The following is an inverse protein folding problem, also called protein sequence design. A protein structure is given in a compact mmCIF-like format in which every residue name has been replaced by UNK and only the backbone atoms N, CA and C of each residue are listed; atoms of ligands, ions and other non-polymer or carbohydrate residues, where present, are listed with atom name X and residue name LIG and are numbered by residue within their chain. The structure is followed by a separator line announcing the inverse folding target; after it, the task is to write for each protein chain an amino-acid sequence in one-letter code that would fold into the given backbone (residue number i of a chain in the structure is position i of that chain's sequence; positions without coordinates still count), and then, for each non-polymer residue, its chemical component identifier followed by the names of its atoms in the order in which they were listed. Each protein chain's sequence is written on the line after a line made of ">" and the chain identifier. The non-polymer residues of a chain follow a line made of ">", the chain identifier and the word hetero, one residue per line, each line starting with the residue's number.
data_IF_295516743769
#
_entry.id   IF_295516743769
#
_cell.length_a   1.000
_cell.length_b   1.000
_cell.length_c   1.000
_cell.angle_alpha   90.00
_cell.angle_beta   90.00
_cell.angle_gamma   90.00
#
_symmetry.space_group_name_H-M   'P 1'
#
loop_
_entity.id
_entity.type
_entity.pdbx_description
1 polymer ?
#
# COMPACT_ATOMS: atom_id res chain seq x y z
N UNK A 1 -1.13 -28.79 0.80
CA UNK A 1 0.25 -28.84 1.36
C UNK A 1 1.50 -30.31 1.02
N UNK A 2 2.32 -30.01 1.45
CA UNK A 2 3.27 -30.86 1.24
C UNK A 2 3.42 -32.50 1.99
N UNK A 3 2.64 -33.57 1.68
CA UNK A 3 2.56 -34.72 2.73
C UNK A 3 3.40 -34.84 4.02
N UNK A 4 4.74 -34.43 3.92
CA UNK A 4 5.71 -34.79 5.00
C UNK A 4 5.44 -34.12 6.10
N UNK A 5 5.15 -32.25 5.60
CA UNK A 5 4.42 -31.42 6.67
C UNK A 5 2.71 -31.94 6.94
N UNK A 6 2.06 -32.29 6.69
CA UNK A 6 0.44 -33.01 6.82
C UNK A 6 1.31 -34.14 8.12
N UNK A 7 1.72 -35.14 7.28
CA UNK A 7 2.07 -36.18 8.18
C UNK A 7 2.94 -36.38 9.32
N UNK A 8 3.73 -35.30 9.68
CA UNK A 8 4.45 -34.85 10.77
C UNK A 8 4.46 -34.37 11.66
N UNK A 9 2.94 -33.25 11.12
CA UNK A 9 2.44 -31.59 12.03
C UNK A 9 3.17 -30.84 11.67
N UNK A 10 4.41 -30.87 11.00
CA UNK A 10 4.86 -29.63 11.39
C UNK A 10 4.24 -28.02 11.27
N UNK A 11 5.04 -27.17 12.29
CA UNK A 11 4.38 -26.03 11.84
C UNK A 11 4.80 -25.59 10.39
N UNK A 12 3.78 -25.09 9.99
CA UNK A 12 4.01 -24.18 8.82
C UNK A 12 3.11 -22.73 9.20
N UNK A 13 4.12 -21.69 7.95
CA UNK A 13 3.48 -20.33 7.81
C UNK A 13 4.32 -20.36 6.31
N UNK A 14 3.17 -19.68 5.95
CA UNK A 14 3.23 -18.98 4.73
C UNK A 14 2.61 -17.64 4.62
N UNK A 15 3.61 -16.41 4.39
CA UNK A 15 3.69 -14.70 3.60
C UNK A 15 3.60 -15.20 2.33
N UNK A 16 2.28 -15.47 1.69
CA UNK A 16 2.53 -15.13 -0.13
C UNK A 16 2.91 -13.70 -0.85
N UNK A 17 2.01 -13.27 -0.06
CA UNK A 17 2.29 -11.62 -0.51
C UNK A 17 0.96 -10.81 0.50
N UNK A 18 0.72 -9.23 0.09
CA UNK A 18 0.10 -8.64 1.07
C UNK A 18 -0.62 -7.18 0.31
N UNK A 19 -2.10 -7.34 -0.05
CA UNK A 19 -2.50 -6.40 -0.97
C UNK A 19 -2.85 -5.41 0.19
N UNK A 20 -1.94 -4.67 0.75
CA UNK A 20 -3.12 -3.67 1.64
C UNK A 20 -3.38 -2.61 1.22
N UNK A 21 -4.76 -1.87 2.04
CA UNK A 21 -4.96 -0.69 1.28
C UNK A 21 -5.41 0.26 2.67
N UNK A 22 -5.24 1.34 2.26
CA UNK A 22 -5.41 2.57 2.95
C UNK A 22 -6.65 3.49 2.57
N UNK A 23 -7.80 3.71 3.12
CA UNK A 23 -9.02 4.18 3.29
C UNK A 23 -8.59 5.74 3.60
N UNK A 24 -9.64 7.15 2.81
CA UNK A 24 -9.86 8.25 3.37
C UNK A 24 -11.41 7.69 3.33
N UNK A 25 -11.28 8.34 4.50
CA UNK A 25 -12.78 8.61 4.95
C UNK A 25 -13.34 9.27 4.34
N UNK A 26 -15.20 9.43 4.28
CA UNK A 26 -15.54 11.00 3.32
C UNK A 26 -15.69 11.95 4.11
N UNK A 27 -15.78 12.60 5.51
CA UNK A 27 -15.10 13.29 6.14
C UNK A 27 -14.30 14.21 5.86
N UNK A 28 -13.04 13.03 5.34
CA UNK A 28 -11.65 13.98 4.99
C UNK A 28 -11.14 14.61 3.81
N UNK A 29 -12.45 16.02 3.79
CA UNK A 29 -12.16 16.56 2.66
C UNK A 29 -10.63 17.89 2.39
N UNK A 30 -10.55 18.17 1.05
CA UNK A 30 -9.41 18.61 1.22
C UNK A 30 -9.46 19.92 2.32
N UNK A 31 -9.73 20.01 2.72
CA UNK A 31 -9.54 21.79 3.80
C UNK A 31 -9.54 21.01 4.90
N UNK A 32 -9.49 19.83 4.92
CA UNK A 32 -8.80 18.79 6.53
C UNK A 32 -7.29 18.22 6.78
N UNK A 33 -7.02 18.39 8.16
CA UNK A 33 -6.19 18.07 8.64
C UNK A 33 -5.31 16.47 7.80
N UNK A 34 -6.67 15.60 8.07
CA UNK A 34 -6.67 14.44 7.72
C UNK A 34 -6.67 14.08 6.49
N UNK A 35 -6.77 14.97 5.38
CA UNK A 35 -6.37 14.51 4.10
C UNK A 35 -5.20 15.06 3.46
N UNK A 36 -4.86 15.98 4.35
CA UNK A 36 -3.27 15.73 3.95
C UNK A 36 -2.09 15.16 4.86
N UNK A 37 -2.22 14.40 6.22
CA UNK A 37 -1.90 13.50 6.47
C UNK A 37 -1.87 11.44 5.43
N UNK A 38 -3.49 11.44 5.37
CA UNK A 38 -3.54 10.57 3.99
C UNK A 38 -2.89 10.57 2.75
N UNK A 39 -2.68 11.75 2.40
CA UNK A 39 -1.84 12.18 1.11
C UNK A 39 -0.25 11.80 1.24
N UNK A 40 0.11 12.33 2.74
CA UNK A 40 1.43 12.47 3.08
C UNK A 40 1.92 10.37 3.40
N UNK A 41 0.74 9.84 4.15
CA UNK A 41 0.87 8.32 4.30
C UNK A 41 0.99 7.63 2.92
N UNK A 42 0.42 7.90 2.20
CA UNK A 42 0.15 6.88 0.94
C UNK A 42 1.77 7.29 -0.06
N UNK A 43 2.11 8.61 0.22
CA UNK A 43 3.24 8.91 -0.81
C UNK A 43 4.67 8.29 -0.40
N UNK A 44 4.76 8.65 1.56
CA UNK A 44 5.64 8.04 2.46
C UNK A 44 5.59 5.90 2.27
N UNK A 45 4.70 5.31 2.15
CA UNK A 45 4.35 4.08 1.54
C UNK A 45 4.28 3.70 0.44
N UNK A 46 4.13 4.45 -0.80
CA UNK A 46 4.65 3.80 -2.11
C UNK A 46 6.24 4.37 -2.25
N UNK A 47 7.35 5.00 -1.78
CA UNK A 47 8.25 5.69 -1.96
C UNK A 47 9.29 4.91 -1.15
N UNK A 48 9.10 4.33 0.47
CA UNK A 48 9.70 4.15 1.01
C UNK A 48 10.71 2.69 1.16
N UNK A 49 11.90 2.74 1.04
CA UNK A 49 12.49 1.26 0.48
C UNK A 49 11.91 0.82 -0.89
N UNK A 50 11.62 2.41 -1.45
CA UNK A 50 10.88 1.90 -3.22
C UNK A 50 9.52 1.22 -3.11
N UNK A 51 8.58 0.79 -2.25
CA UNK A 51 7.59 0.10 -2.30
C UNK A 51 8.21 -1.63 -1.37
N UNK A 52 9.30 -1.80 -1.57
CA UNK A 52 9.55 -3.17 -1.24
C UNK A 52 9.25 -3.06 0.54
N UNK A 53 8.05 -3.36 0.36
CA UNK A 53 7.99 -3.87 2.17
C UNK A 53 6.81 -4.67 2.29
N UNK A 54 6.51 -5.52 2.89
CA UNK A 54 5.60 -5.94 2.99
C UNK A 54 4.20 -5.68 3.24
N UNK A 55 4.61 -4.56 3.94
CA UNK A 55 3.13 -3.56 4.60
C UNK A 55 3.14 -2.35 3.63
N UNK A 56 3.49 -2.26 2.66
CA UNK A 56 3.31 -0.95 1.36
C UNK A 56 1.68 -0.93 1.38
N UNK A 57 1.04 0.25 0.99
CA UNK A 57 -0.19 0.74 0.55
C UNK A 57 0.15 0.31 -1.19
N UNK A 58 -0.91 -0.74 -1.15
CA UNK A 58 -1.03 -1.27 -2.65
C UNK A 58 -2.61 -0.96 -3.21
N UNK A 59 -2.93 0.07 -2.33
CA UNK A 59 -4.84 0.00 -2.64
C UNK A 59 -5.36 1.56 -1.98
N UNK A 60 -5.28 2.15 -2.70
CA UNK A 60 -5.83 3.63 -1.87
C UNK A 60 -7.04 3.96 -2.32
N UNK A 61 -8.35 3.59 -1.42
CA UNK A 61 -9.40 3.44 -1.63
C UNK A 61 -9.95 5.05 -0.84
N UNK A 62 -10.83 5.80 -1.99
CA UNK A 62 -11.30 7.00 -1.80
C UNK A 62 -12.68 7.01 -1.88
N UNK A 63 -13.08 8.34 -1.25
CA UNK A 63 -14.67 8.97 -1.62
C UNK A 63 -14.53 8.66 -3.53
N UNK A 64 -15.56 8.83 -4.08
CA UNK A 64 -15.83 9.04 -5.41
C UNK A 64 -15.75 10.54 -5.42
N UNK A 65 -15.91 11.05 -5.50
CA UNK A 65 -16.32 12.73 -5.20
C UNK A 65 -15.13 13.16 -4.41
N UNK A 66 -14.09 12.75 -4.41
CA UNK A 66 -12.77 13.34 -3.97
C UNK A 66 -11.21 12.54 -4.37
N UNK A 67 -11.84 11.70 -5.37
CA UNK A 67 -10.56 10.72 -6.27
C UNK A 67 -10.05 11.76 -7.08
N UNK A 68 -10.22 13.05 -7.63
CA UNK A 68 -9.24 13.48 -8.48
C UNK A 68 -8.62 14.34 -7.52
N UNK A 69 -8.77 15.48 -6.24
CA UNK A 69 -8.10 15.76 -5.13
C UNK A 69 -7.23 14.98 -4.99
N UNK A 70 -7.42 13.87 -4.39
CA UNK A 70 -6.49 12.49 -4.33
C UNK A 70 -5.74 12.36 -5.06
N UNK A 71 -5.97 11.85 -6.21
CA UNK A 71 -5.06 11.18 -7.19
C UNK A 71 -4.14 12.66 -7.68
N UNK A 72 -4.90 13.82 -7.50
CA UNK A 72 -3.89 15.56 -8.03
C UNK A 72 -2.59 15.78 -6.60
N UNK A 73 -2.85 15.32 -5.43
CA UNK A 73 -2.41 15.40 -4.71
C UNK A 73 -0.95 14.46 -4.44
N UNK A 74 -1.82 13.72 -4.50
CA UNK A 74 -0.20 12.02 -4.19
C UNK A 74 0.50 12.49 -5.64
N UNK A 75 0.09 12.58 -6.93
CA UNK A 75 0.67 12.78 -8.05
C UNK A 75 1.38 13.59 -8.00
N UNK A 76 1.27 15.22 -7.87
CA UNK A 76 2.46 16.32 -7.38
C UNK A 76 3.30 16.19 -6.46
N UNK A 77 3.38 14.99 -5.45
CA UNK A 77 4.42 14.38 -4.17
C UNK A 77 5.18 13.59 -5.12
N UNK A 78 4.76 12.49 -5.74
CA UNK A 78 5.03 11.70 -6.05
C UNK A 78 6.19 11.85 -7.40
N UNK A 79 5.92 13.19 -8.20
CA UNK A 79 6.63 13.94 -9.15
C UNK A 79 7.68 14.65 -8.75
N UNK A 80 7.59 15.16 -7.51
CA UNK A 80 8.30 15.67 -6.43
C UNK A 80 9.79 14.75 -5.71
N UNK A 81 9.46 13.23 -5.81
CA UNK A 81 10.26 12.51 -5.33
C UNK A 81 11.39 12.18 -5.95
N UNK A 82 12.99 12.88 -5.45
CA UNK A 82 13.64 12.72 -5.80
C UNK A 82 14.22 11.03 -6.09
N UNK A 83 14.33 10.23 -6.81
CA UNK A 83 15.24 8.94 -7.16
C UNK A 83 16.39 9.15 -7.41
N UNK A 84 17.38 8.16 -6.60
CA UNK A 84 18.84 8.74 -7.16
C UNK A 84 19.37 7.42 -5.37
N UNK A 85 21.12 7.85 -5.65
CA UNK A 85 21.89 7.57 -4.38
C UNK A 85 21.37 8.29 -3.37
N UNK A 86 20.86 7.28 -1.89
CA UNK A 86 20.77 7.69 -0.93
C UNK A 86 21.44 8.75 0.20
N UNK A 87 22.78 8.51 -0.33
CA UNK A 87 23.66 9.70 0.16
C UNK A 87 23.75 10.65 -0.32
N UNK A 88 22.56 11.67 -1.32
CA UNK A 88 22.95 12.54 -1.88
C UNK A 88 21.43 12.99 -0.86
N UNK A 89 21.95 14.48 -0.93
CA UNK A 89 20.76 15.43 0.13
C UNK A 89 19.85 15.80 -1.01
N UNK A 90 18.87 15.38 -0.12
CA UNK A 90 17.37 15.82 -1.06
C UNK A 90 16.78 14.06 -1.69
N UNK A 91 17.46 13.27 -2.15
CA UNK A 91 17.19 11.74 -2.69
C UNK A 91 16.05 11.32 -1.53
N UNK A 92 14.96 10.85 -1.90
CA UNK A 92 13.81 10.47 -0.98
C UNK A 92 13.45 8.62 -1.68
N UNK A 93 14.02 8.37 -2.91
CA UNK A 93 13.79 7.02 -3.03
C UNK A 93 14.96 6.60 -3.93
N UNK A 94 15.57 5.53 -2.89
CA UNK A 94 17.16 4.80 -3.66
C UNK A 94 16.67 3.56 -4.56
N UNK A 95 17.00 2.50 -5.03
CA UNK A 95 17.00 1.22 -5.86
C UNK A 95 15.60 0.18 -5.64
N UNK A 96 15.10 -0.45 -6.23
CA UNK A 96 15.12 -1.86 -5.56
C UNK A 96 16.16 -2.75 -5.60
N UNK A 97 15.97 -3.90 -4.55
CA UNK A 97 16.96 -4.81 -4.16
C UNK A 97 17.68 -5.44 -5.34
N UNK A 98 17.22 -5.40 -6.71
CA UNK A 98 17.99 -6.02 -7.73
C UNK A 98 16.98 -5.31 -9.02
N UNK A 99 17.89 -5.95 -10.31
CA UNK A 99 17.39 -5.83 -11.49
C UNK A 99 16.09 -6.75 -11.62
N UNK A 100 16.64 -7.93 -11.23
CA UNK A 100 15.78 -8.84 -10.87
C UNK A 100 14.12 -8.41 -10.46
N UNK A 101 14.43 -7.90 -9.93
CA UNK A 101 13.14 -6.82 -8.81
C UNK A 101 12.38 -6.02 -9.68
N UNK A 102 13.62 -5.18 -10.83
CA UNK A 102 12.50 -4.17 -11.88
C UNK A 102 12.04 -5.42 -12.66
N UNK A 103 12.66 -5.77 -12.95
CA UNK A 103 11.88 -6.84 -14.14
C UNK A 103 10.72 -7.34 -13.17
N UNK A 104 10.60 -7.85 -12.45
CA UNK A 104 9.18 -8.16 -11.75
C UNK A 104 7.68 -7.81 -11.40
N UNK A 105 8.34 -6.38 -11.18
CA UNK A 105 7.66 -4.85 -10.87
C UNK A 105 7.10 -4.55 -12.61
N UNK A 106 7.48 -4.32 -13.50
CA UNK A 106 7.39 -4.05 -14.89
C UNK A 106 6.32 -5.01 -15.10
N UNK A 107 6.83 -6.44 -14.93
CA UNK A 107 5.64 -7.31 -15.30
C UNK A 107 4.23 -6.97 -15.15
N UNK A 108 4.65 -6.75 -13.36
CA UNK A 108 3.05 -6.57 -12.51
C UNK A 108 2.72 -5.21 -12.63
N UNK A 109 3.11 -4.37 -13.45
CA UNK A 109 2.92 -3.40 -14.11
C UNK A 109 2.11 -3.11 -15.40
N UNK A 110 2.89 -3.79 -16.39
CA UNK A 110 2.10 -4.29 -17.92
C UNK A 110 0.89 -5.31 -17.44
N UNK A 111 0.87 -6.17 -16.44
CA UNK A 111 -0.17 -6.98 -16.37
C UNK A 111 -1.58 -6.25 -15.76
N UNK A 112 -0.98 -4.76 -14.85
CA UNK A 112 -1.98 -3.99 -14.25
C UNK A 112 -3.19 -3.35 -15.35
N UNK A 113 -1.64 -2.54 -15.92
CA UNK A 113 -1.76 -1.71 -17.44
C UNK A 113 -3.35 -2.03 -18.56
N UNK A 114 -3.47 -3.71 -18.53
CA UNK A 114 -4.48 -4.37 -18.81
C UNK A 114 -5.93 -3.89 -18.62
N UNK A 115 -5.95 -3.23 -17.17
CA UNK A 115 -7.27 -3.15 -16.97
C UNK A 115 -7.48 -1.85 -16.22
N UNK A 116 -6.31 -0.85 -15.92
CA UNK A 116 -6.59 0.28 -15.20
C UNK A 116 -5.70 1.12 -16.00
N UNK A 117 -5.51 2.27 -15.71
CA UNK A 117 -4.53 3.64 -16.14
C UNK A 117 -3.59 3.84 -15.12
N UNK A 118 -2.61 4.39 -15.88
CA UNK A 118 -1.24 4.84 -14.85
C UNK A 118 -1.57 6.59 -15.28
N UNK A 119 -1.76 6.83 -14.17
CA UNK A 119 -2.24 8.44 -13.88
C UNK A 119 -1.05 8.92 -13.25
N UNK A 120 0.30 8.21 -12.82
CA UNK A 120 1.37 9.14 -12.72
C UNK A 120 2.47 8.31 -12.51
N UNK A 121 3.78 8.27 -13.18
CA UNK A 121 4.80 7.83 -13.42
C UNK A 121 4.96 7.64 -14.34
N UNK A 122 6.02 7.04 -14.64
CA UNK A 122 6.67 6.29 -16.01
C UNK A 122 7.79 5.33 -15.76
N UNK A 123 7.59 4.20 -17.22
CA UNK A 123 8.47 2.76 -16.84
C UNK A 123 9.60 3.25 -17.05
N UNK A 124 9.95 4.23 -18.36
CA UNK A 124 11.26 4.43 -19.25
C UNK A 124 11.96 6.17 -18.71
N UNK A 125 11.07 7.09 -18.56
CA UNK A 125 11.56 8.29 -18.23
C UNK A 125 11.33 9.03 -17.21
N UNK A 126 12.36 8.68 -16.33
CA UNK A 126 11.98 9.45 -15.20
C UNK A 126 13.90 9.47 -15.16
N UNK A 127 13.99 10.91 -13.94
CA UNK A 127 15.31 10.67 -14.02
C UNK A 127 16.10 10.19 -12.29
N UNK A 128 17.52 9.82 -12.17
CA UNK A 128 18.06 8.92 -12.00
C UNK A 128 19.33 10.30 -11.06
N UNK A 129 19.18 10.55 -9.64
CA UNK A 129 20.43 11.55 -9.30
C UNK A 129 21.85 10.75 -8.57
N UNK A 130 22.95 11.14 -9.12
CA UNK A 130 24.11 10.31 -8.28
C UNK A 130 24.25 9.17 -8.76
N UNK A 131 23.51 8.21 -9.66
CA UNK A 131 24.15 7.17 -9.78
C UNK A 131 23.43 7.00 -11.28
N UNK A 132 24.24 5.69 -12.02
CA UNK A 132 23.72 5.44 -13.17
C UNK A 132 22.57 4.77 -13.65
N UNK A 133 21.36 5.23 -13.88
CA UNK A 133 20.05 4.37 -14.16
C UNK A 133 20.20 3.42 -15.06
N UNK A 134 20.93 3.22 -15.97
CA UNK A 134 21.35 1.73 -16.71
C UNK A 134 22.15 0.48 -15.64
N UNK A 135 22.70 0.90 -14.76
CA UNK A 135 23.62 0.08 -14.35
C UNK A 135 23.14 -0.33 -12.74
N UNK A 136 22.01 0.59 -12.27
CA UNK A 136 21.39 0.64 -11.06
C UNK A 136 20.10 -0.11 -11.49
N UNK A 137 19.47 -0.47 -10.17
CA UNK A 137 17.98 -1.18 -10.14
C UNK A 137 17.06 0.26 -9.84
N UNK A 138 16.96 0.87 -10.32
CA UNK A 138 15.83 1.95 -10.56
C UNK A 138 14.43 1.63 -11.02
N UNK A 139 13.60 2.49 -10.17
CA UNK A 139 12.04 2.24 -11.02
C UNK A 139 11.27 4.19 -10.49
N UNK A 140 10.65 3.84 -11.16
CA UNK A 140 10.27 5.23 -11.15
C UNK A 140 8.53 4.76 -10.25
N UNK A 141 7.87 5.80 -9.04
CA UNK A 141 7.09 5.53 -8.77
C UNK A 141 5.75 5.49 -9.33
N UNK A 142 4.55 4.57 -9.59
CA UNK A 142 3.31 4.31 -10.33
C UNK A 142 2.56 4.59 -9.47
N UNK A 143 1.37 5.64 -10.03
CA UNK A 143 0.13 5.45 -9.46
C UNK A 143 -0.80 5.27 -10.59
N UNK A 144 -1.42 3.77 -10.28
CA UNK A 144 -2.69 3.98 -11.36
C UNK A 144 -4.17 4.22 -10.62
N UNK A 145 -4.50 4.35 -11.63
CA UNK A 145 -6.34 4.83 -11.52
C UNK A 145 -7.38 3.32 -12.07
N UNK A 146 -8.25 2.81 -11.21
CA UNK A 146 -9.19 1.50 -11.84
C UNK A 146 -10.53 2.72 -11.09
N UNK A 147 -11.18 2.84 -12.39
CA UNK A 147 -12.50 3.42 -12.09
C UNK A 147 -13.78 2.35 -11.95
N UNK A 148 -13.39 1.08 -11.96
CA UNK A 148 -14.37 0.39 -11.76
C UNK A 148 -13.68 -1.11 -10.67
N UNK A 149 -13.75 -1.03 -9.37
CA UNK A 149 -12.81 -1.84 -8.74
C UNK A 149 -13.33 -3.47 -8.72
N UNK A 150 -14.91 -3.12 -8.57
CA UNK A 150 -15.51 -3.89 -8.49
C UNK A 150 -15.31 -5.27 -9.42
N UNK A 151 -15.51 -4.78 -11.00
CA UNK A 151 -15.07 -5.55 -12.20
C UNK A 151 -14.09 -5.74 -12.45
N UNK A 152 -12.84 -4.88 -11.92
CA UNK A 152 -11.55 -4.58 -12.76
C UNK A 152 -10.83 -5.46 -11.66
N UNK A 153 -10.32 -6.74 -11.58
CA UNK A 153 -10.32 -7.32 -10.66
C UNK A 153 -8.75 -7.21 -10.10
N UNK A 154 -7.99 -6.59 -11.09
CA UNK A 154 -6.70 -6.98 -11.15
C UNK A 154 -5.57 -6.40 -10.11
N UNK A 155 -5.99 -5.07 -9.51
CA UNK A 155 -5.60 -4.70 -8.72
C UNK A 155 -5.92 -4.93 -7.15
N UNK A 156 -6.77 -6.39 -6.92
CA UNK A 156 -6.71 -7.09 -6.15
C UNK A 156 -6.05 -8.38 -5.85
N UNK A 157 -5.52 -8.56 -6.77
CA UNK A 157 -4.69 -10.29 -7.20
C UNK A 157 -3.42 -10.05 -7.41
N UNK A 158 -2.95 -9.04 -7.52
CA UNK A 158 -1.83 -8.75 -8.37
C UNK A 158 -0.64 -7.94 -7.40
N UNK A 159 0.07 -8.43 -6.34
CA UNK A 159 1.04 -7.71 -6.16
C UNK A 159 2.13 -7.19 -6.78
N UNK A 160 2.52 -5.96 -7.24
CA UNK A 160 3.82 -4.69 -7.86
C UNK A 160 4.44 -5.26 -6.51
N UNK A 161 5.57 -5.64 -6.46
CA UNK A 161 6.35 -5.44 -5.11
C UNK A 161 7.69 -4.53 -5.68
N UNK A 162 7.11 -3.39 -5.35
CA UNK A 162 7.91 -1.67 -5.98
C UNK A 162 7.04 -0.94 -5.67
N UNK A 163 7.33 0.26 -6.24
CA UNK A 163 6.97 1.97 -5.61
C UNK A 163 5.93 1.84 -6.68
N UNK A 164 4.32 0.87 -6.47
CA UNK A 164 3.20 0.67 -7.11
C UNK A 164 2.45 1.03 -6.67
N UNK A 165 1.43 1.51 -6.36
CA UNK A 165 -0.06 1.65 -6.29
C UNK A 165 -1.38 1.91 -7.12
N UNK A 166 -2.27 2.03 -6.93
CA UNK A 166 -4.03 1.68 -7.52
C UNK A 166 -4.80 2.95 -6.75
N UNK A 167 -5.31 3.80 -7.33
CA UNK A 167 -6.24 4.70 -6.33
C UNK A 167 -7.62 4.06 -7.04
N UNK A 168 -8.56 3.91 -6.36
CA UNK A 168 -10.17 3.78 -6.54
C UNK A 168 -11.19 4.47 -5.80
N UNK A 169 -12.20 4.32 -6.52
CA UNK A 169 -13.21 5.52 -5.72
C UNK A 169 -14.31 4.56 -5.12
N UNK A 170 -14.91 4.92 -4.34
CA UNK A 170 -15.75 4.08 -3.45
C UNK A 170 -17.16 4.90 -3.30
N UNK A 171 -18.32 4.58 -3.37
CA UNK A 171 -19.49 5.60 -3.17
C UNK A 171 -20.04 5.69 -1.53
N UNK A 172 -19.87 4.55 -0.55
CA UNK A 172 -20.37 4.64 0.70
C UNK A 172 -18.90 3.59 1.35
N UNK A 173 -19.38 3.66 3.06
CA UNK A 173 -18.71 2.77 3.66
C UNK A 173 -18.56 1.94 3.35
N UNK A 174 -19.58 0.94 3.16
CA UNK A 174 -20.17 -0.46 2.98
C UNK A 174 -19.29 -0.91 1.32
N UNK A 175 -19.08 -0.08 0.46
CA UNK A 175 -17.99 -0.34 -0.70
C UNK A 175 -16.84 -0.28 -0.25
N UNK A 176 -16.65 0.76 0.68
CA UNK A 176 -14.76 0.84 1.10
C UNK A 176 -14.72 -0.60 1.81
N UNK A 177 -16.00 -1.20 2.74
CA UNK A 177 -15.68 -2.13 3.74
C UNK A 177 -15.34 -3.59 2.49
N UNK A 178 -16.21 -3.61 1.44
CA UNK A 178 -16.17 -4.45 0.47
C UNK A 178 -14.65 -4.44 -0.33
N UNK A 179 -14.37 -3.44 -0.77
CA UNK A 179 -13.08 -3.10 -1.61
C UNK A 179 -11.90 -3.69 -1.10
N UNK A 180 -11.40 -3.26 0.38
CA UNK A 180 -10.25 -3.49 1.42
C UNK A 180 -10.59 -5.21 1.19
N UNK A 181 -11.92 -5.93 1.64
CA UNK A 181 -11.92 -7.20 1.79
C UNK A 181 -11.45 -8.00 0.61
N UNK A 182 -11.53 -7.62 -0.44
CA UNK A 182 -11.44 -7.77 -2.16
C UNK A 182 -9.87 -8.39 -2.19
N UNK A 183 -8.83 -7.71 -1.32
CA UNK A 183 -7.47 -8.47 -1.35
C UNK A 183 -7.12 -9.27 -0.60
N UNK A 184 -8.34 -10.26 -0.38
CA UNK A 184 -8.29 -12.29 0.56
C UNK A 184 -7.40 -12.23 1.28
N UNK A 185 -7.47 -10.80 2.13
CA UNK A 185 -6.13 -10.86 3.76
C UNK A 185 -5.13 -10.28 3.51
N UNK A 186 -4.67 -9.61 4.56
CA UNK A 186 -3.66 -8.54 4.14
C UNK A 186 -3.23 -8.32 5.92
N UNK A 187 -1.49 -7.71 5.74
CA UNK A 187 -1.19 -7.86 6.91
C UNK A 187 -1.33 -6.53 7.89
N UNK A 188 -2.09 -5.55 7.19
CA UNK A 188 -1.73 -4.09 7.29
C UNK A 188 -3.60 -3.79 6.56
N UNK A 189 -4.51 -2.81 7.22
CA UNK A 189 -5.12 -1.89 6.26
C UNK A 189 -5.21 -0.52 7.25
N UNK A 190 -5.56 0.67 6.77
CA UNK A 190 -5.71 2.10 7.69
C UNK A 190 -6.69 2.81 6.99
N UNK A 191 -7.28 3.31 8.22
CA UNK A 191 -8.63 4.69 7.79
C UNK A 191 -7.87 5.80 8.24
N UNK A 192 -8.26 7.04 7.60
CA UNK A 192 -7.74 8.13 8.01
C UNK A 192 -9.26 8.98 8.42
N UNK A 193 -9.28 9.88 9.01
CA UNK A 193 -10.66 9.96 9.54
C UNK A 193 -11.19 10.62 10.28
N UNK A 194 -11.33 11.69 10.89
CA UNK A 194 -11.98 12.52 11.61
C UNK A 194 -13.34 12.22 12.32
N UNK A 195 -14.07 11.44 11.20
CA UNK A 195 -15.02 10.87 12.05
C UNK A 195 -15.12 9.93 12.77
N UNK A 196 -15.34 9.76 14.17
CA UNK A 196 -15.26 8.09 15.21
C UNK A 196 -16.25 7.14 14.82
N UNK A 197 -17.72 7.31 13.97
CA UNK A 197 -18.30 6.60 13.81
C UNK A 197 -17.60 5.99 12.07
N UNK A 198 -17.07 6.42 10.90
CA UNK A 198 -16.61 6.25 10.06
C UNK A 198 -15.56 5.21 10.27
N UNK A 199 -14.81 5.30 11.33
CA UNK A 199 -13.44 4.62 11.88
C UNK A 199 -14.02 3.50 12.64
N UNK A 200 -15.02 3.56 13.10
CA UNK A 200 -15.92 2.00 14.27
C UNK A 200 -16.26 1.34 13.02
N UNK A 201 -16.92 1.82 11.93
CA UNK A 201 -18.15 0.86 11.10
C UNK A 201 -16.55 0.04 9.94
N UNK A 202 -16.11 1.39 9.40
CA UNK A 202 -15.20 0.28 8.90
C UNK A 202 -13.67 -0.88 10.10
N UNK A 203 -13.69 -0.46 11.11
CA UNK A 203 -12.58 -1.31 11.39
C UNK A 203 -13.91 -2.75 12.05
N UNK A 204 -15.02 -2.23 12.74
CA UNK A 204 -15.57 -3.47 12.50
C UNK A 204 -16.13 -4.44 11.42
N UNK A 205 -16.53 -3.95 9.97
CA UNK A 205 -16.26 -4.68 9.21
C UNK A 205 -15.33 -4.64 8.42
N UNK A 206 -14.30 -4.45 8.42
CA UNK A 206 -13.30 -5.05 7.80
C UNK A 206 -12.00 -5.74 8.63
N UNK A 207 -12.29 -5.86 9.79
CA UNK A 207 -11.28 -6.74 10.80
C UNK A 207 -10.79 -7.75 10.46
N UNK A 208 -11.60 -9.10 10.25
CA UNK A 208 -11.68 -10.55 9.81
C UNK A 208 -10.43 -10.48 8.46
N UNK A 209 -9.94 -9.45 7.80
CA UNK A 209 -9.37 -9.56 6.50
C UNK A 209 -8.33 -8.89 7.15
N UNK A 210 -7.58 -8.57 7.85
CA UNK A 210 -6.49 -7.66 8.08
C UNK A 210 -5.79 -7.52 9.68
N UNK A 211 -4.60 -8.44 9.44
CA UNK A 211 -3.84 -8.39 10.89
C UNK A 211 -3.78 -7.68 11.11
N UNK A 212 -4.15 -5.82 11.18
CA UNK A 212 -3.80 -4.82 12.07
C UNK A 212 -4.86 -3.86 10.70
N UNK A 213 -5.51 -2.77 11.69
CA UNK A 213 -6.23 -1.98 11.08
C UNK A 213 -5.43 -0.81 12.01
N UNK A 214 -4.73 0.23 11.28
CA UNK A 214 -4.10 1.64 11.61
C UNK A 214 -5.81 2.79 11.73
N UNK A 215 -6.01 3.23 12.62
CA UNK A 215 -7.08 4.29 12.34
C UNK A 215 -6.20 5.85 13.02
N UNK A 216 -6.29 6.71 11.77
CA UNK A 216 -5.34 7.99 11.97
C UNK A 216 -6.37 9.51 11.70
N UNK A 217 -6.06 10.06 12.80
CA UNK A 217 -6.62 11.14 12.85
C UNK A 217 -5.72 12.42 12.98
N UNK A 218 -6.03 14.08 12.94
CA UNK A 218 -4.48 15.18 13.26
C UNK A 218 -4.88 14.30 14.68
N UNK A 219 -5.23 14.18 15.91
CA UNK A 219 -5.11 14.13 16.98
C UNK A 219 -4.26 13.18 17.53
N UNK A 220 -4.19 11.99 16.82
CA UNK A 220 -2.78 10.84 17.27
C UNK A 220 -1.65 10.72 16.09
N UNK A 221 -1.94 11.64 15.40
CA UNK A 221 -0.94 11.61 13.88
C UNK A 221 0.71 11.78 14.30
N UNK A 222 0.72 12.35 15.80
CA UNK A 222 2.31 12.60 15.89
C UNK A 222 2.51 11.05 16.81
N UNK A 223 1.81 10.50 17.33
CA UNK A 223 2.32 9.45 18.41
C UNK A 223 2.48 8.18 17.07
N UNK A 224 1.56 8.13 16.13
CA UNK A 224 1.48 7.28 15.35
C UNK A 224 2.92 7.09 14.80
N UNK A 225 2.75 5.44 14.47
CA UNK A 225 4.22 4.64 14.05
C UNK A 225 3.63 4.58 12.58
N UNK A 226 2.36 5.14 12.11
CA UNK A 226 2.31 4.34 10.65
C UNK A 226 1.84 3.37 9.77
N UNK A 227 1.30 3.40 8.86
CA UNK A 227 0.63 2.62 8.43
C UNK A 227 1.38 1.45 8.64
N UNK A 228 2.66 1.07 7.80
CA UNK A 228 3.67 -0.15 7.96
C UNK A 228 4.27 -0.54 8.77
N UNK A 229 4.36 0.45 10.23
CA UNK A 229 5.31 0.11 11.21
C UNK A 229 4.33 -0.69 12.21
N UNK A 230 4.26 -1.70 12.84
CA UNK A 230 3.66 -2.36 14.09
C UNK A 230 4.22 -2.16 15.16
N UNK A 231 3.21 -2.50 15.87
CA UNK A 231 3.70 -1.78 17.75
C UNK A 231 4.39 -2.93 18.36
N UNK A 232 5.46 -2.96 19.11
CA UNK A 232 6.54 -3.91 19.51
C UNK A 232 5.72 -4.67 20.17
N UNK A 233 4.27 -5.04 20.87
CA UNK A 233 3.59 -5.90 21.51
C UNK A 233 2.09 -5.96 20.40
N UNK A 234 2.49 -6.03 19.67
CA UNK A 234 1.47 -6.59 18.45
C UNK A 234 1.79 -7.67 17.50
N UNK A 235 0.95 -8.64 17.24
CA UNK A 235 1.67 -9.94 16.38
C UNK A 235 1.41 -9.29 14.84
N UNK A 236 2.53 -9.88 14.16
CA UNK A 236 2.93 -9.55 13.06
C UNK A 236 2.67 -10.52 11.89
N UNK A 237 1.50 -10.80 11.16
CA UNK A 237 0.70 -11.07 10.27
C UNK A 237 -0.68 -11.19 10.14
N UNK A 238 -1.18 -11.90 9.25
CA UNK A 238 -2.72 -11.33 8.48
C UNK A 238 -3.86 -12.92 7.61
N UNK A 239 -4.47 -12.74 8.20
CA UNK A 239 -5.08 -13.40 7.09
C UNK A 239 -5.11 -13.94 6.13
N UNK A 240 -5.94 -15.12 5.41
CA UNK A 240 -5.79 -15.69 4.01
C UNK A 240 -4.13 -15.66 3.56
N UNK A 241 -4.24 -14.91 2.00
CA UNK A 241 -2.71 -14.39 1.77
C UNK A 241 -1.74 -14.30 2.07
N UNK A 242 -1.97 -12.91 3.15
CA UNK A 242 -1.24 -12.63 3.86
C UNK A 242 0.09 -13.65 5.44
N UNK A 243 -0.51 -14.63 4.72
CA UNK A 243 0.00 -15.98 6.06
C UNK A 243 -0.86 -16.65 7.13
N UNK A 244 -1.62 -16.06 7.94
CA UNK A 244 -2.34 -16.28 9.39
C UNK A 244 -1.45 -16.41 10.53
N UNK A 245 -0.32 -16.23 10.60
CA UNK A 245 1.11 -16.89 11.64
C UNK A 245 1.21 -15.40 11.51
N UNK A 246 2.00 -15.61 12.98
CA UNK A 246 2.75 -14.68 13.89
C UNK A 246 4.35 -14.79 13.11
N UNK A 247 4.47 -13.54 12.17
CA UNK A 247 5.64 -13.16 11.60
C UNK A 247 6.80 -13.22 12.78
N UNK A 248 7.86 -13.42 12.95
CA UNK A 248 9.09 -12.55 13.32
C UNK A 248 9.54 -11.66 13.75
N UNK A 249 9.00 -10.87 14.84
CA UNK A 249 8.79 -9.54 15.08
C UNK A 249 8.57 -9.17 16.72
N UNK A 250 8.67 -8.61 17.55
CA UNK A 250 8.31 -7.93 17.89
C UNK A 250 9.17 -8.88 19.63
N UNK A 251 8.28 -9.36 20.92
CA UNK A 251 9.15 -9.62 22.06
C UNK A 251 9.20 -11.54 21.85
N UNK A 252 8.86 -12.06 20.70
CA UNK A 252 8.50 -13.38 20.29
C UNK A 252 9.55 -14.20 19.11
N UNK A 253 10.19 -12.83 18.28
CA UNK A 253 10.80 -12.78 17.03
C UNK A 253 12.46 -12.80 17.71
#
# INVERSE_FOLDING_TARGET
>A
GLPHITDRSVAFNLEADSLNASILGMHATPDTEEFSLFVKECVKEITIKAGQKCTAVRRIIVPENLIDDVQNAISSKLEKTKIGDPAIEGVRMGALASKLQVERVRESVLALEKSQNIVSGDLESFDVEGADKKLGAFFSPILFRNEDPFNKIACHDIEAFGPVSTIMPYKDMGEAIELAKMGKGSLVSSIVTPSNQEARDYVVGAASMHGRILVLNKDCAKESTGHGSPMPLLTHGGPGRAGGGEEMGGKRG
#
